data_IF_765648943976
#
_entry.id   IF_765648943976
#
_cell.length_a   1.000
_cell.length_b   1.000
_cell.length_c   1.000
_cell.angle_alpha   90.00
_cell.angle_beta   90.00
_cell.angle_gamma   90.00
#
_symmetry.space_group_name_H-M   'P 1'
#
loop_
_entity.id
_entity.type
_entity.pdbx_description
1 polymer ?
#
# COMPACT_ATOMS: atom_id res chain seq x y z
N UNK A 1 -1.58 -3.17 4.27
CA UNK A 1 -2.01 -2.28 3.42
C UNK A 1 -2.35 -2.74 1.97
N UNK A 2 -1.98 -3.33 1.06
CA UNK A 2 -1.57 -3.90 0.19
C UNK A 2 -3.10 -3.73 -0.53
N UNK A 3 -4.29 -4.04 0.00
CA UNK A 3 -5.53 -4.06 -0.32
C UNK A 3 -6.16 -2.60 -0.88
N UNK A 4 -5.19 -1.29 0.02
CA UNK A 4 -5.66 0.09 -0.63
C UNK A 4 -4.62 0.77 -1.93
N UNK A 5 -3.56 -0.13 -1.58
CA UNK A 5 -2.93 -0.29 -3.08
C UNK A 5 -3.60 -0.88 -4.23
N UNK A 6 -4.53 -1.58 -4.36
CA UNK A 6 -5.32 -2.36 -4.95
C UNK A 6 -6.56 -1.78 -5.64
N UNK A 7 -6.72 -0.36 -4.89
CA UNK A 7 -7.73 0.52 -5.03
C UNK A 7 -9.01 0.10 -4.67
N UNK A 8 -8.85 -0.88 -3.27
CA UNK A 8 -9.99 -1.07 -2.04
C UNK A 8 -10.89 -0.14 -1.60
N UNK A 9 -11.62 0.14 -1.09
CA UNK A 9 -12.12 1.42 0.15
C UNK A 9 -12.00 1.08 1.28
N UNK A 10 -10.94 1.77 1.66
CA UNK A 10 -11.04 2.06 3.31
C UNK A 10 -11.75 1.04 4.54
N UNK A 11 -13.35 1.38 3.85
CA UNK A 11 -14.41 0.38 4.50
C UNK A 11 -14.23 -1.06 4.48
N UNK A 12 -13.74 -1.52 3.22
CA UNK A 12 -13.52 -2.83 2.93
C UNK A 12 -11.85 -3.41 3.26
N UNK A 13 -11.09 -2.48 3.23
CA UNK A 13 -9.99 -2.94 4.45
C UNK A 13 -10.06 -3.29 5.45
N UNK A 14 -10.67 -1.82 6.38
CA UNK A 14 -10.87 -2.51 7.31
C UNK A 14 -11.86 -3.35 8.56
N UNK A 15 -12.88 -3.80 7.35
CA UNK A 15 -13.54 -5.46 7.50
C UNK A 15 -12.59 -6.70 7.24
N UNK A 16 -11.57 -6.57 6.08
CA UNK A 16 -10.87 -7.78 5.88
C UNK A 16 -9.75 -7.68 7.07
N UNK A 17 -9.10 -6.81 7.34
CA UNK A 17 -7.92 -6.86 8.31
C UNK A 17 -8.83 -6.83 9.87
N UNK A 18 -10.11 -7.45 10.16
CA UNK A 18 -10.34 -7.23 11.11
C UNK A 18 -10.41 -6.45 12.78
N UNK A 19 -10.18 -4.61 11.69
CA UNK A 19 -9.58 -3.68 12.48
C UNK A 19 -11.13 -2.15 12.27
N UNK A 20 -10.51 -1.74 13.31
CA UNK A 20 -11.09 -0.48 13.04
C UNK A 20 -10.95 0.34 12.54
N UNK A 21 -12.23 1.61 11.55
CA UNK A 21 -11.94 1.72 10.26
C UNK A 21 -10.73 3.38 10.83
N UNK A 22 -10.98 3.63 12.11
CA UNK A 22 -10.49 4.67 12.64
C UNK A 22 -8.71 4.28 13.06
N UNK A 23 -8.33 2.76 13.25
CA UNK A 23 -6.99 2.38 13.18
C UNK A 23 -6.32 2.64 11.42
N UNK A 24 -7.34 1.95 10.22
CA UNK A 24 -7.06 1.88 9.24
C UNK A 24 -6.77 3.58 8.68
N UNK A 25 -7.69 4.76 9.22
CA UNK A 25 -7.43 5.92 9.00
C UNK A 25 -5.91 6.56 9.63
N UNK A 26 -5.42 6.31 10.61
CA UNK A 26 -4.38 6.28 11.47
C UNK A 26 -3.23 6.05 10.32
N UNK A 27 -2.89 4.70 10.26
CA UNK A 27 -2.38 4.22 9.24
C UNK A 27 -2.38 4.73 8.39
N UNK A 28 -3.21 5.05 7.39
CA UNK A 28 -3.28 5.62 5.99
C UNK A 28 -2.42 7.02 5.96
N UNK A 29 -2.83 8.01 7.57
CA UNK A 29 -1.89 9.40 7.82
C UNK A 29 -0.36 9.05 7.84
N UNK A 30 -0.02 7.76 8.84
CA UNK A 30 1.54 7.49 9.14
C UNK A 30 1.74 7.40 8.13
N UNK A 31 1.57 6.45 6.77
CA UNK A 31 1.64 6.26 5.31
C UNK A 31 2.33 7.94 4.90
N UNK A 32 1.17 8.73 4.71
CA UNK A 32 1.21 9.58 3.96
C UNK A 32 2.36 10.55 4.42
N UNK A 33 2.20 10.79 5.75
CA UNK A 33 3.28 11.09 6.11
C UNK A 33 4.28 10.78 6.35
N UNK A 34 4.48 9.70 5.78
CA UNK A 34 6.35 8.66 5.51
C UNK A 34 6.28 8.75 4.04
N UNK A 35 5.60 9.04 3.30
CA UNK A 35 5.21 9.53 1.92
C UNK A 35 6.02 10.71 1.38
N UNK A 36 5.51 11.53 2.41
CA UNK A 36 5.11 13.33 1.91
C UNK A 36 4.31 13.17 1.14
N UNK A 37 3.16 12.37 1.01
CA UNK A 37 1.83 13.18 0.67
C UNK A 37 1.15 13.18 1.18
N UNK A 38 -0.08 14.46 0.67
CA UNK A 38 -1.47 14.42 0.88
C UNK A 38 -2.71 14.55 0.77
N UNK A 39 -2.61 13.20 -0.40
CA UNK A 39 -4.30 12.96 -1.37
C UNK A 39 -4.09 11.55 -1.50
N UNK A 40 -5.52 10.54 -1.27
CA UNK A 40 -5.21 9.23 -2.00
C UNK A 40 -4.82 9.04 -3.69
N UNK A 41 -5.06 10.62 -3.91
CA UNK A 41 -4.96 10.97 -5.95
C UNK A 41 -3.19 10.63 -5.86
N UNK A 42 -2.49 11.06 -5.49
CA UNK A 42 -0.86 11.19 -5.39
C UNK A 42 -0.60 9.56 -4.99
N UNK A 43 -1.07 8.73 -3.21
CA UNK A 43 -0.84 7.55 -3.14
C UNK A 43 -0.54 6.75 -4.56
N UNK A 44 -2.11 6.71 -5.16
CA UNK A 44 -2.47 6.34 -6.29
C UNK A 44 -1.38 6.70 -7.72
N UNK A 45 -0.76 7.57 -7.98
CA UNK A 45 0.09 8.17 -9.17
C UNK A 45 1.43 7.26 -8.54
N UNK A 46 1.64 7.29 -6.82
CA UNK A 46 3.02 7.30 -6.75
C UNK A 46 3.11 5.34 -7.07
N UNK A 47 2.03 4.59 -6.26
CA UNK A 47 2.06 3.15 -6.73
C UNK A 47 1.79 2.63 -8.61
N UNK A 48 1.39 3.94 -9.45
CA UNK A 48 1.28 3.48 -10.38
C UNK A 48 3.30 3.64 -11.32
N UNK A 49 3.27 4.95 -10.66
CA UNK A 49 4.80 5.21 -10.84
C UNK A 49 5.83 4.07 -10.58
N UNK A 50 5.71 3.71 -9.03
CA UNK A 50 6.15 2.22 -9.00
C UNK A 50 5.98 1.01 -9.63
N UNK A 51 4.64 0.72 -9.67
CA UNK A 51 4.45 -0.31 -10.86
C UNK A 51 5.28 -0.20 -12.17
N UNK A 52 5.41 0.76 -12.57
CA UNK A 52 6.48 1.56 -13.81
C UNK A 52 7.63 1.04 -13.98
N UNK A 53 8.14 1.74 -12.13
CA UNK A 53 9.44 1.24 -12.31
C UNK A 53 9.94 0.12 -11.73
N UNK A 54 8.72 -0.98 -11.37
CA UNK A 54 8.63 -2.19 -11.08
C UNK A 54 10.01 -3.23 -12.28
N UNK A 55 11.33 -3.27 -11.80
CA UNK A 55 11.75 -4.19 -13.44
C UNK A 55 10.72 -5.54 -13.36
N UNK A 56 10.43 -6.28 -14.97
CA UNK A 56 9.69 -7.15 -15.04
C UNK A 56 10.43 -8.55 -14.65
N UNK A 57 11.31 -8.42 -13.46
CA UNK A 57 11.86 -10.10 -13.15
C UNK A 57 11.78 -9.84 -11.74
N UNK A 58 10.09 -9.82 -11.26
CA UNK A 58 10.40 -10.48 -9.75
C UNK A 58 9.46 -12.26 -9.58
N UNK A 59 10.55 -12.85 -10.36
CA UNK A 59 10.28 -14.23 -10.61
C UNK A 59 10.97 -15.17 -9.36
N UNK A 60 11.78 -14.63 -8.96
CA UNK A 60 12.40 -14.94 -7.92
C UNK A 60 12.48 -14.49 -6.55
N UNK A 61 12.50 -15.06 -5.31
CA UNK A 61 12.05 -14.60 -4.51
C UNK A 61 13.39 -14.45 -3.65
N UNK A 62 13.67 -12.99 -3.21
CA UNK A 62 15.24 -12.61 -2.88
C UNK A 62 15.72 -13.06 -1.23
N UNK A 63 14.42 -13.65 -0.90
CA UNK A 63 14.74 -14.39 0.36
C UNK A 63 15.20 -15.66 0.63
N UNK A 64 14.99 -16.37 -0.59
CA UNK A 64 15.74 -17.72 -0.70
C UNK A 64 16.97 -17.86 -0.29
N UNK A 65 18.20 -16.77 -0.30
CA UNK A 65 19.29 -16.71 0.01
C UNK A 65 19.62 -16.79 1.42
N UNK A 66 18.53 -16.61 2.27
CA UNK A 66 18.44 -16.44 3.49
C UNK A 66 18.29 -17.87 4.58
N UNK A 67 17.52 -18.70 3.42
CA UNK A 67 17.23 -20.00 4.05
C UNK A 67 18.34 -21.19 4.34
#
# INVERSE_FOLDING_TARGET
MQLILRGHALKYVAIKLDNSLETIKYHRNNIYSKLDISSQAELFHLFISSLRAAPENFDSDPLASYI
#
